data_IF_312844425181
#
_entry.id   IF_312844425181
#
_cell.length_a   1.000
_cell.length_b   1.000
_cell.length_c   1.000
_cell.angle_alpha   90.00
_cell.angle_beta   90.00
_cell.angle_gamma   90.00
#
_symmetry.space_group_name_H-M   'P 1'
#
loop_
_entity.id
_entity.type
_entity.pdbx_description
1 polymer ?
#
# COMPACT_ATOMS: atom_id res chain seq x y z
N UNK A 1 -56.49 11.94 -24.33
CA UNK A 1 -55.65 12.32 -24.72
C UNK A 1 -54.85 12.36 -23.52
N UNK A 2 -53.82 11.93 -22.32
CA UNK A 2 -53.32 12.96 -21.32
C UNK A 2 -51.65 12.34 -21.37
N UNK A 3 -50.72 12.73 -21.19
CA UNK A 3 -49.60 13.12 -21.29
C UNK A 3 -48.92 11.76 -21.28
N UNK A 4 -48.14 11.00 -21.87
CA UNK A 4 -46.81 10.28 -22.05
C UNK A 4 -45.74 10.68 -21.68
N UNK A 5 -45.69 12.07 -21.08
CA UNK A 5 -44.41 12.69 -20.59
C UNK A 5 -43.74 12.66 -19.36
N UNK A 6 -45.02 11.88 -18.71
CA UNK A 6 -44.69 12.05 -16.88
C UNK A 6 -43.71 10.76 -16.56
N UNK A 7 -43.26 9.96 -16.81
CA UNK A 7 -42.63 8.76 -16.81
C UNK A 7 -40.45 9.14 -16.87
N UNK A 8 -40.28 10.01 -17.52
CA UNK A 8 -39.06 10.37 -17.41
C UNK A 8 -38.42 10.72 -16.56
N UNK A 9 -38.87 11.61 -15.58
CA UNK A 9 -38.77 12.39 -14.63
C UNK A 9 -38.05 11.77 -13.62
N UNK A 10 -38.38 10.35 -12.94
CA UNK A 10 -38.05 9.30 -12.15
C UNK A 10 -36.62 8.99 -11.92
N UNK A 11 -36.13 8.31 -13.10
CA UNK A 11 -34.64 7.98 -13.52
C UNK A 11 -33.41 8.48 -13.28
N UNK A 12 -33.75 10.01 -12.68
CA UNK A 12 -32.27 11.21 -12.95
C UNK A 12 -31.06 11.04 -11.92
N UNK A 13 -32.25 10.86 -10.92
CA UNK A 13 -31.08 10.85 -9.41
C UNK A 13 -30.05 10.10 -9.55
N UNK A 14 -30.68 8.26 -9.98
CA UNK A 14 -29.45 7.56 -9.91
C UNK A 14 -27.98 7.40 -10.54
N UNK A 15 -28.14 8.19 -11.32
CA UNK A 15 -26.67 8.41 -12.49
C UNK A 15 -25.32 9.47 -11.35
N UNK A 16 -25.78 10.10 -10.46
CA UNK A 16 -24.60 11.22 -9.66
C UNK A 16 -24.14 10.81 -8.43
N UNK A 17 -25.16 9.59 -7.94
CA UNK A 17 -24.27 8.57 -7.02
C UNK A 17 -23.06 7.40 -7.70
N UNK A 18 -22.77 7.98 -9.21
CA UNK A 18 -21.88 6.57 -9.38
C UNK A 18 -20.56 7.20 -8.58
N UNK A 19 -20.22 6.39 -7.53
CA UNK A 19 -19.24 5.21 -7.54
C UNK A 19 -17.46 6.11 -7.14
N UNK A 20 -17.48 6.59 -6.31
CA UNK A 20 -16.64 6.70 -5.06
C UNK A 20 -15.78 5.29 -5.13
N UNK A 21 -15.33 4.60 -5.71
CA UNK A 21 -14.65 3.12 -5.61
C UNK A 21 -13.53 3.67 -5.04
N UNK A 22 -13.60 2.79 -3.55
CA UNK A 22 -12.55 3.02 -2.35
C UNK A 22 -11.60 2.67 -3.79
N UNK A 23 -10.41 3.62 -3.15
CA UNK A 23 -9.36 3.07 -4.08
C UNK A 23 -7.86 2.29 -3.23
N UNK A 24 -8.45 0.88 -3.13
CA UNK A 24 -7.65 -0.01 -1.73
C UNK A 24 -6.11 0.49 -2.46
N UNK A 25 -5.19 1.43 -1.57
CA UNK A 25 -3.62 1.19 -1.74
C UNK A 25 -3.48 0.25 -2.18
N UNK A 26 -2.56 0.09 -3.07
CA UNK A 26 -1.38 -1.20 -3.13
C UNK A 26 -0.40 -1.56 -2.15
N UNK A 27 -1.29 -2.51 -1.32
CA UNK A 27 -0.09 -3.09 -0.14
C UNK A 27 1.84 -3.01 -0.66
N UNK A 28 1.77 -2.31 -1.84
CA UNK A 28 3.53 -1.97 -2.01
C UNK A 28 3.60 -0.49 -2.36
N UNK A 29 5.20 -0.28 -2.59
CA UNK A 29 5.63 1.03 -2.92
C UNK A 29 6.67 0.54 -4.24
N UNK A 30 6.71 1.25 -4.62
CA UNK A 30 7.56 1.26 -5.87
C UNK A 30 8.36 2.35 -5.93
N UNK A 31 10.20 2.14 -5.36
CA UNK A 31 11.36 3.37 -5.22
C UNK A 31 12.01 3.38 -6.15
N UNK A 32 12.30 3.98 -6.67
CA UNK A 32 13.57 4.15 -7.54
C UNK A 32 14.90 4.16 -6.65
N UNK A 33 16.10 3.02 -6.91
CA UNK A 33 16.86 3.41 -6.73
C UNK A 33 18.10 3.70 -7.56
N UNK A 34 18.58 4.48 -7.17
CA UNK A 34 19.82 5.52 -8.35
C UNK A 34 20.98 4.45 -8.51
N UNK A 35 21.87 3.93 -9.63
CA UNK A 35 22.59 3.07 -10.09
C UNK A 35 23.85 3.02 -9.45
N UNK A 36 23.88 4.04 -8.64
CA UNK A 36 25.12 4.32 -7.67
C UNK A 36 25.70 3.40 -6.13
N UNK A 37 24.14 2.84 -5.96
CA UNK A 37 24.08 2.06 -4.42
C UNK A 37 23.24 0.97 -4.68
N UNK A 38 23.23 -0.18 -4.05
CA UNK A 38 22.34 -1.15 -4.35
C UNK A 38 21.25 -0.94 -3.70
N UNK A 39 19.96 -0.97 -4.26
CA UNK A 39 18.80 -0.57 -4.44
C UNK A 39 18.45 -1.14 -2.88
N UNK A 40 18.75 -2.21 -2.91
CA UNK A 40 18.50 -3.21 -1.10
C UNK A 40 19.36 -2.49 -0.14
N UNK A 41 20.39 -2.01 -0.10
CA UNK A 41 20.92 -0.97 1.29
C UNK A 41 20.64 0.56 0.98
N UNK A 42 20.37 0.56 0.13
CA UNK A 42 19.40 2.05 0.28
C UNK A 42 18.32 1.67 1.47
N UNK A 43 17.43 0.98 0.90
CA UNK A 43 16.34 0.42 1.63
C UNK A 43 16.73 -0.09 3.41
N UNK A 44 17.60 -0.91 3.42
CA UNK A 44 17.86 -1.37 4.88
C UNK A 44 18.48 0.52 5.70
N UNK A 45 19.31 0.87 4.82
CA UNK A 45 19.19 2.40 5.57
C UNK A 45 17.93 3.25 6.24
N UNK A 46 17.04 3.01 5.10
CA UNK A 46 15.48 4.02 5.00
C UNK A 46 15.19 3.07 6.35
N UNK A 47 15.02 2.01 6.64
CA UNK A 47 14.78 0.94 7.44
C UNK A 47 15.14 1.41 8.85
N UNK A 48 16.59 1.34 9.22
CA UNK A 48 17.02 1.73 9.87
C UNK A 48 17.12 3.31 10.34
N UNK A 49 16.76 4.16 9.45
CA UNK A 49 16.72 5.50 9.90
C UNK A 49 14.79 5.83 10.41
N UNK A 50 14.02 4.98 9.88
CA UNK A 50 12.36 5.48 10.31
C UNK A 50 12.65 4.16 11.71
N UNK A 51 13.59 3.78 12.40
CA UNK A 51 13.49 3.55 13.63
C UNK A 51 12.76 1.57 13.25
N UNK A 52 13.21 1.20 12.24
CA UNK A 52 12.89 0.18 12.26
C UNK A 52 14.29 -1.11 12.30
N UNK A 53 14.20 -2.25 12.87
CA UNK A 53 14.79 -3.22 12.87
C UNK A 53 14.82 -3.85 11.94
N UNK A 54 16.05 -4.30 10.84
CA UNK A 54 15.91 -4.55 9.78
C UNK A 54 16.59 -6.47 10.23
N UNK A 55 16.32 -6.77 9.41
CA UNK A 55 16.26 -8.64 9.50
C UNK A 55 16.58 -9.57 7.79
N UNK A 56 16.98 -10.19 7.51
CA UNK A 56 17.02 -11.29 6.47
C UNK A 56 15.43 -11.68 6.04
N UNK A 57 14.66 -11.37 4.52
CA UNK A 57 13.87 -11.69 4.21
C UNK A 57 14.24 -13.32 4.56
N UNK A 58 12.89 -13.80 4.44
CA UNK A 58 12.67 -15.69 4.01
C UNK A 58 13.19 -15.88 2.58
N UNK A 59 13.40 -15.26 1.60
CA UNK A 59 14.03 -15.18 0.61
C UNK A 59 15.38 -14.52 0.35
N UNK A 60 16.52 -15.18 -0.63
CA UNK A 60 17.15 -14.35 -1.35
C UNK A 60 17.31 -13.31 -1.93
N UNK A 61 18.02 -12.47 -1.44
CA UNK A 61 17.82 -10.84 -2.02
C UNK A 61 16.11 -10.10 -1.44
N UNK A 62 15.97 -10.48 -0.46
CA UNK A 62 14.48 -9.85 0.54
C UNK A 62 14.88 -9.82 1.36
N UNK A 63 15.17 -8.43 2.12
CA UNK A 63 15.08 -7.82 3.17
C UNK A 63 13.48 -7.67 3.86
N UNK A 64 13.61 -8.22 5.21
CA UNK A 64 12.52 -7.60 6.11
C UNK A 64 13.09 -6.88 7.35
N UNK A 65 11.74 -6.18 7.94
CA UNK A 65 11.67 -5.75 9.41
C UNK A 65 11.19 -6.32 10.42
N UNK A 66 11.76 -6.35 11.26
CA UNK A 66 10.66 -7.08 12.87
C UNK A 66 9.52 -6.01 12.65
N UNK A 67 8.29 -7.08 12.98
CA UNK A 67 7.17 -6.43 13.19
C UNK A 67 6.86 -5.04 14.28
N UNK A 68 6.61 -4.15 13.71
CA UNK A 68 6.09 -3.30 14.98
C UNK A 68 5.07 -2.68 14.64
N UNK A 69 4.02 -2.45 16.10
CA UNK A 69 2.92 -2.14 16.10
C UNK A 69 2.78 -0.49 15.91
N UNK A 70 2.42 0.07 14.65
CA UNK A 70 2.14 1.13 14.56
C UNK A 70 0.61 1.67 14.53
N UNK A 71 0.11 1.17 14.80
CA UNK A 71 -1.15 2.30 16.03
C UNK A 71 -1.99 1.03 17.01
N UNK A 72 -2.58 1.43 17.89
CA UNK A 72 -3.49 0.50 19.01
C UNK A 72 -4.96 1.83 19.18
N UNK A 73 -5.86 0.81 18.71
CA UNK A 73 -6.97 1.69 18.91
C UNK A 73 -7.48 0.65 19.71
N UNK A 74 -8.56 1.29 21.13
CA UNK A 74 -9.09 0.38 22.15
C UNK A 74 -9.54 -1.26 22.09
N UNK A 75 -10.51 -1.47 20.64
CA UNK A 75 -10.68 -2.13 20.49
C UNK A 75 -9.41 -3.48 19.41
N UNK A 76 -8.64 -3.18 18.83
CA UNK A 76 -7.74 -3.49 18.23
C UNK A 76 -6.30 -3.14 17.62
N UNK A 77 -5.03 -3.97 17.87
CA UNK A 77 -3.89 -3.18 17.53
C UNK A 77 -3.27 -4.12 16.03
N UNK A 78 -2.48 -2.70 15.70
CA UNK A 78 -2.27 -3.26 14.18
C UNK A 78 -0.99 -3.48 14.05
N UNK A 79 -0.10 -4.54 13.53
CA UNK A 79 0.81 -4.92 13.85
C UNK A 79 1.43 -5.00 12.09
N UNK A 80 2.53 -4.36 11.36
CA UNK A 80 2.87 -4.07 10.33
C UNK A 80 4.46 -4.49 10.38
N UNK A 81 4.56 -5.01 8.97
CA UNK A 81 5.86 -5.44 8.99
C UNK A 81 6.10 -5.38 7.34
N UNK A 82 7.71 -4.54 6.78
CA UNK A 82 8.00 -3.94 6.04
C UNK A 82 8.58 -5.26 5.22
N UNK A 83 8.93 -5.74 3.95
CA UNK A 83 9.47 -6.06 3.35
C UNK A 83 10.13 -5.72 1.79
N UNK A 84 11.08 -5.68 1.51
CA UNK A 84 12.31 -5.10 0.76
C UNK A 84 12.56 -6.22 -0.59
N UNK A 85 12.46 -5.93 -1.64
CA UNK A 85 12.94 -6.60 -3.06
C UNK A 85 13.72 -5.52 -3.90
N UNK A 86 14.44 -6.05 -4.67
CA UNK A 86 14.76 -5.60 -5.86
C UNK A 86 13.86 -5.72 -7.25
N UNK A 87 13.30 -4.67 -8.15
CA UNK A 87 12.06 -4.92 -8.90
C UNK A 87 13.29 -3.91 -10.19
N UNK A 88 13.20 -5.26 -11.32
CA UNK A 88 13.64 -4.23 -12.57
C UNK A 88 15.26 -3.87 -12.55
N UNK A 89 16.41 -3.73 -12.08
CA UNK A 89 17.02 -3.75 -11.64
C UNK A 89 17.55 -2.26 -10.63
N UNK A 90 16.56 -1.45 -11.15
CA UNK A 90 16.63 0.14 -10.72
C UNK A 90 15.19 0.50 -10.12
N UNK A 91 14.46 -0.62 -9.53
CA UNK A 91 13.28 0.10 -8.47
C UNK A 91 13.75 -0.89 -7.05
N UNK A 92 12.96 -0.56 -6.12
CA UNK A 92 13.21 -1.24 -4.90
C UNK A 92 11.14 -1.54 -5.00
N UNK A 93 10.97 -2.50 -4.24
CA UNK A 93 9.52 -2.68 -4.01
C UNK A 93 9.90 -3.16 -2.42
N UNK A 94 9.23 -2.05 -1.78
CA UNK A 94 8.77 -2.31 -0.46
C UNK A 94 6.90 -2.92 -0.54
N UNK A 95 7.16 -4.11 0.30
CA UNK A 95 5.47 -4.50 0.98
C UNK A 95 5.31 -4.59 1.76
N UNK A 96 4.29 -3.70 1.97
CA UNK A 96 3.26 -3.36 4.02
C UNK A 96 3.03 -4.30 4.36
N UNK A 97 3.06 -5.17 5.12
CA UNK A 97 2.36 -5.97 5.63
C UNK A 97 1.71 -6.07 6.91
N UNK A 98 0.23 -5.38 6.83
CA UNK A 98 -0.05 -4.98 7.77
C UNK A 98 -1.45 -6.06 8.43
N UNK A 99 -1.21 -6.57 9.69
CA UNK A 99 -2.79 -6.99 9.91
C UNK A 99 -2.88 -6.88 11.16
N UNK A 100 -3.65 -7.80 11.79
CA UNK A 100 -4.72 -7.21 13.44
C UNK A 100 -4.47 -8.50 14.21
#
# INVERSE_FOLDING_TARGET
MKPLAQLFVFFLPILFFGACTPSLTPPYRDYRATPRESALDKAKTAFKAAGWEVKDGVATGVIATQERQIRDFKAYKILVKLEATTFQSRFVRVYIHAYR
#
